data_IF_811394129423
#
_entry.id   IF_811394129423
#
_cell.length_a   1.000
_cell.length_b   1.000
_cell.length_c   1.000
_cell.angle_alpha   90.00
_cell.angle_beta   90.00
_cell.angle_gamma   90.00
#
_symmetry.space_group_name_H-M   'P 1'
#
loop_
_entity.id
_entity.type
_entity.pdbx_description
1 polymer ?
#
# COMPACT_ATOMS: atom_id res chain seq x y z
N UNK A 1 10.58 -3.76 -9.94
CA UNK A 1 10.31 -3.27 -8.61
C UNK A 1 9.43 -4.69 -8.07
N UNK A 2 9.74 -5.44 -7.21
CA UNK A 2 8.56 -6.82 -7.29
C UNK A 2 8.73 -6.52 -6.08
N UNK A 3 7.36 -6.89 -5.70
CA UNK A 3 7.04 -6.87 -4.44
C UNK A 3 6.21 -7.99 -3.86
N UNK A 4 6.47 -8.75 -3.49
CA UNK A 4 5.96 -10.39 -3.28
C UNK A 4 4.88 -10.55 -2.06
N UNK A 5 3.98 -11.21 -2.23
CA UNK A 5 2.69 -11.50 -1.36
C UNK A 5 2.16 -12.63 -1.53
N UNK A 6 2.05 -13.29 -0.83
CA UNK A 6 1.22 -15.07 -1.09
C UNK A 6 -0.58 -14.66 -0.87
N UNK A 7 -1.22 -14.69 -1.49
CA UNK A 7 -2.44 -14.29 -1.57
C UNK A 7 -4.06 -15.04 -2.52
N UNK A 8 -4.34 -15.72 -1.81
CA UNK A 8 -5.56 -16.74 -2.81
C UNK A 8 -7.02 -16.11 -2.44
N UNK A 9 -7.65 -15.18 -3.31
CA UNK A 9 -8.45 -14.78 -3.57
C UNK A 9 -9.87 -15.42 -2.36
N UNK A 10 -10.14 -14.36 -1.56
CA UNK A 10 -10.84 -14.03 0.21
C UNK A 10 -11.18 -12.69 0.00
N UNK A 11 -12.79 -12.78 0.40
CA UNK A 11 -13.10 -10.96 1.15
C UNK A 11 -12.44 -10.93 2.56
N UNK A 12 -11.61 -10.38 2.94
CA UNK A 12 -11.49 -9.88 4.65
C UNK A 12 -11.26 -8.57 4.71
N UNK A 13 -12.46 -8.58 6.13
CA UNK A 13 -12.92 -6.95 6.63
C UNK A 13 -10.87 -7.15 7.68
N UNK A 14 -10.42 -6.19 7.47
CA UNK A 14 -8.97 -5.77 8.31
C UNK A 14 -9.26 -4.29 9.14
N UNK A 15 -9.91 -5.19 10.20
CA UNK A 15 -9.95 -4.72 11.79
C UNK A 15 -8.50 -3.61 11.96
N UNK A 16 -7.25 -3.90 11.18
CA UNK A 16 -5.87 -3.34 11.33
C UNK A 16 -5.44 -2.66 10.62
N UNK A 17 -4.37 -1.39 10.96
CA UNK A 17 -3.68 -1.12 9.76
C UNK A 17 -2.77 -2.25 8.91
N UNK A 18 -2.73 -1.86 7.34
CA UNK A 18 -2.02 -2.31 6.32
C UNK A 18 -0.80 -1.60 5.52
N UNK A 19 0.32 -2.52 5.68
CA UNK A 19 1.83 -1.94 5.35
C UNK A 19 2.70 -2.52 4.34
N UNK A 20 2.61 -2.21 3.21
CA UNK A 20 3.48 -1.88 1.81
C UNK A 20 5.18 -2.10 2.19
N UNK A 21 5.88 -3.24 1.69
CA UNK A 21 7.40 -2.42 2.05
C UNK A 21 7.68 -3.00 0.74
N UNK A 22 8.81 -2.35 -0.22
CA UNK A 22 9.63 -2.38 -1.43
C UNK A 22 10.74 -3.70 -1.01
N UNK A 23 10.80 -4.81 -1.53
CA UNK A 23 11.72 -5.41 -1.51
C UNK A 23 13.22 -5.09 -2.43
N UNK A 24 14.42 -4.90 -1.70
CA UNK A 24 15.26 -3.85 -2.62
C UNK A 24 16.17 -5.07 -3.33
N UNK A 25 16.42 -6.36 -2.86
CA UNK A 25 17.14 -6.85 -3.16
C UNK A 25 17.03 -7.90 -4.59
N UNK A 26 16.16 -7.04 -5.20
CA UNK A 26 15.95 -7.72 -6.91
C UNK A 26 17.42 -6.39 -7.71
N UNK A 27 18.09 -6.51 -6.52
CA UNK A 27 19.43 -5.09 -6.97
C UNK A 27 20.60 -5.19 -6.05
N UNK A 28 20.97 -5.79 -6.33
CA UNK A 28 22.55 -5.83 -5.29
C UNK A 28 22.94 -4.58 -4.45
N UNK A 29 23.01 -4.57 -3.61
CA UNK A 29 23.66 -2.92 -3.11
C UNK A 29 22.20 -1.61 -3.45
N UNK A 30 21.24 -2.07 -3.47
CA UNK A 30 20.14 -0.89 -2.97
C UNK A 30 19.32 -1.29 -1.71
N UNK A 31 19.42 -0.41 -1.08
CA UNK A 31 19.21 -0.33 0.56
C UNK A 31 18.14 0.58 0.64
N UNK A 32 17.47 1.47 -0.69
CA UNK A 32 16.39 2.28 -0.79
C UNK A 32 14.81 1.76 -0.51
N UNK A 33 14.25 1.86 0.82
CA UNK A 33 13.13 1.56 0.87
C UNK A 33 12.15 2.27 1.19
N UNK A 34 11.18 1.74 0.71
CA UNK A 34 9.68 2.55 0.43
C UNK A 34 8.62 1.63 1.46
N UNK A 35 8.01 2.32 2.51
CA UNK A 35 7.14 1.92 3.14
C UNK A 35 5.67 2.63 2.94
N UNK A 36 4.83 2.14 2.59
CA UNK A 36 2.98 2.96 2.93
C UNK A 36 2.34 2.57 3.53
N UNK A 37 1.58 3.15 4.85
CA UNK A 37 0.51 3.01 5.72
C UNK A 37 -0.44 3.08 5.23
N UNK A 38 -1.85 2.17 5.60
CA UNK A 38 -3.09 2.52 5.21
C UNK A 38 -3.53 2.22 6.37
N UNK A 39 -4.38 3.55 7.19
CA UNK A 39 -5.49 3.30 8.42
C UNK A 39 -6.47 2.93 7.97
N UNK A 40 -7.56 2.63 8.81
CA UNK A 40 -8.81 2.47 8.75
C UNK A 40 -9.28 1.13 7.82
N UNK A 41 -8.36 0.42 7.52
CA UNK A 41 -8.22 -0.44 5.78
C UNK A 41 -9.52 -1.10 6.12
N UNK A 42 -10.63 -0.81 5.04
CA UNK A 42 -12.30 -1.41 5.03
C UNK A 42 -12.04 -3.24 4.37
N UNK A 43 -11.08 -3.27 2.77
CA UNK A 43 -11.14 -3.88 2.05
C UNK A 43 -9.72 -3.70 1.79
N UNK A 44 -9.35 -4.46 0.86
CA UNK A 44 -7.88 -4.85 0.08
C UNK A 44 -8.31 -6.97 -0.46
N UNK A 45 -7.93 -5.87 -1.93
CA UNK A 45 -7.51 -6.80 -2.76
C UNK A 45 -6.10 -6.51 -3.64
N UNK A 46 -5.29 -7.30 -3.07
CA UNK A 46 -4.22 -6.97 -4.42
C UNK A 46 -3.37 -8.23 -4.42
N UNK A 47 -2.60 -8.45 -5.70
CA UNK A 47 -1.97 -8.94 -6.46
C UNK A 47 -0.82 -9.46 -5.44
N UNK A 48 -0.58 -10.54 -5.56
CA UNK A 48 0.70 -11.30 -4.74
C UNK A 48 2.23 -10.66 -5.48
N UNK A 49 2.09 -10.14 -6.77
CA UNK A 49 3.21 -9.42 -7.01
C UNK A 49 2.46 -8.16 -7.55
N UNK A 50 3.41 -6.99 -7.05
CA UNK A 50 3.33 -5.74 -7.46
C UNK A 50 4.60 -5.67 -8.17
N UNK A 51 4.48 -4.72 -9.50
CA UNK A 51 6.08 -3.99 -9.97
C UNK A 51 5.22 -2.89 -10.61
N UNK A 52 5.97 -1.36 -10.01
CA UNK A 52 6.07 -0.59 -10.51
C UNK A 52 4.50 0.34 -9.61
N UNK A 53 4.09 0.14 -8.26
CA UNK A 53 3.32 0.44 -7.37
C UNK A 53 2.90 1.86 -7.42
N UNK A 54 1.43 2.31 -8.01
CA UNK A 54 0.63 3.60 -8.29
C UNK A 54 -0.47 3.48 -7.18
N UNK A 55 0.13 4.63 -6.31
CA UNK A 55 -1.34 4.66 -5.77
C UNK A 55 -2.07 6.40 -6.02
N UNK A 56 -3.05 6.03 -6.43
CA UNK A 56 -4.05 7.19 -6.61
C UNK A 56 -4.98 7.02 -5.96
N UNK A 57 -6.62 7.79 -5.97
CA UNK A 57 -7.56 7.82 -6.01
C UNK A 57 -8.28 6.86 -7.03
N UNK A 58 -9.13 6.03 -7.18
CA UNK A 58 -10.03 5.46 -7.96
C UNK A 58 -10.56 6.43 -8.55
N UNK A 59 -11.14 6.01 -9.81
CA UNK A 59 -11.94 6.58 -10.96
C UNK A 59 -12.92 6.56 -10.62
N UNK A 60 -14.48 7.04 -10.89
CA UNK A 60 -15.67 6.42 -10.91
C UNK A 60 -15.89 5.11 -11.91
N UNK A 61 -14.91 4.78 -13.17
CA UNK A 61 -15.04 3.58 -13.90
C UNK A 61 -14.51 2.64 -13.06
N UNK A 62 -13.59 2.65 -12.26
CA UNK A 62 -12.74 1.68 -11.47
C UNK A 62 -13.45 1.43 -9.99
N UNK A 63 -14.63 2.11 -9.96
CA UNK A 63 -15.37 2.07 -8.16
C UNK A 63 -16.72 1.25 -9.27
N UNK A 64 -16.81 1.35 -10.15
CA UNK A 64 -18.02 0.53 -10.31
C UNK A 64 -17.44 -1.03 -11.49
N UNK A 65 -16.38 -1.27 -11.54
CA UNK A 65 -15.72 -2.32 -11.50
C UNK A 65 -15.58 -3.19 -10.62
N UNK A 66 -15.18 -2.26 -9.09
CA UNK A 66 -14.67 -2.88 -8.07
C UNK A 66 -16.17 -3.37 -7.46
N UNK A 67 -17.49 -2.17 -7.73
CA UNK A 67 -19.00 -2.97 -7.74
C UNK A 67 -19.13 -3.67 -8.25
N UNK A 68 -19.24 -4.39 -9.54
CA UNK A 68 -19.27 -5.21 -10.30
C UNK A 68 -18.50 -6.80 -10.03
N UNK A 69 -17.63 -6.85 -9.15
CA UNK A 69 -16.15 -7.70 -9.26
C UNK A 69 -16.46 -8.11 -7.88
N UNK A 70 -16.60 -7.14 -6.93
CA UNK A 70 -16.66 -7.84 -5.43
C UNK A 70 -18.03 -7.40 -4.52
N UNK A 71 -18.77 -6.58 -5.32
CA UNK A 71 -20.06 -5.89 -4.47
C UNK A 71 -19.85 -5.69 -3.57
N UNK A 72 -18.64 -4.34 -3.73
CA UNK A 72 -18.33 -3.53 -2.44
C UNK A 72 -19.13 -1.71 -3.01
N UNK A 73 -19.85 -1.38 -2.35
CA UNK A 73 -20.10 0.27 -2.18
C UNK A 73 -19.26 0.89 -1.47
N UNK A 74 -17.92 1.40 -1.42
CA UNK A 74 -17.44 1.78 -0.40
C UNK A 74 -17.51 3.44 -0.94
N UNK A 75 -17.45 4.32 0.22
CA UNK A 75 -17.17 5.85 0.56
C UNK A 75 -16.37 6.20 -0.76
N UNK A 76 -16.91 6.92 -1.59
CA UNK A 76 -15.40 6.69 -2.81
C UNK A 76 -14.24 7.64 -2.60
N UNK A 77 -14.32 8.48 -1.88
CA UNK A 77 -13.35 9.34 -1.62
C UNK A 77 -12.04 8.21 -0.15
N UNK A 78 -11.93 7.35 -0.29
CA UNK A 78 -11.59 6.32 0.85
C UNK A 78 -10.99 5.17 -0.10
N UNK A 79 -11.11 4.96 -1.83
CA UNK A 79 -10.80 3.84 -2.35
C UNK A 79 -9.31 4.04 -3.03
N UNK A 80 -8.74 3.80 -2.91
CA UNK A 80 -6.87 4.03 -3.53
C UNK A 80 -6.58 2.92 -4.69
N UNK A 81 -6.27 3.17 -5.49
CA UNK A 81 -5.93 1.98 -6.69
C UNK A 81 -4.45 1.91 -6.82
N UNK A 82 -3.91 0.35 -6.23
CA UNK A 82 -2.00 0.36 -6.13
C UNK A 82 -1.56 -0.57 -7.62
N UNK A 83 -2.24 -0.37 -8.49
CA UNK A 83 -1.57 -0.81 -10.21
C UNK A 83 -2.94 -0.51 -10.78
N UNK A 84 -1.76 0.12 -12.12
CA UNK A 84 -2.66 0.48 -13.40
C UNK A 84 -3.02 -1.27 -14.33
N UNK A 85 -4.81 -1.44 -14.39
CA UNK A 85 -4.88 -2.27 -15.42
C UNK A 85 -5.46 -3.69 -14.31
N UNK A 86 -5.93 -4.56 -15.16
CA UNK A 86 -7.11 -5.63 -14.38
C UNK A 86 -6.14 -6.63 -14.37
N UNK A 87 -6.60 -7.44 -13.25
CA UNK A 87 -6.94 -7.46 -12.24
C UNK A 87 -7.09 -6.12 -11.16
N UNK A 88 -7.53 -5.02 -10.80
CA UNK A 88 -7.47 -4.49 -10.32
C UNK A 88 -7.30 -4.65 -9.07
N UNK A 89 -6.00 -3.90 -8.05
CA UNK A 89 -5.42 -3.96 -6.88
C UNK A 89 -6.09 -2.72 -6.25
N UNK A 90 -6.47 -2.85 -5.03
CA UNK A 90 -7.19 -1.62 -4.75
C UNK A 90 -7.21 -2.35 -2.77
N UNK A 91 -7.44 -0.60 -2.18
CA UNK A 91 -7.52 -0.62 -0.83
C UNK A 91 -8.63 0.26 -0.54
N UNK A 92 -9.44 -0.17 0.17
CA UNK A 92 -10.62 0.77 0.78
C UNK A 92 -9.80 1.43 2.21
N UNK A 93 -9.57 3.13 2.55
CA UNK A 93 -8.78 3.07 3.92
C UNK A 93 -9.17 4.53 3.75
N UNK A 94 -8.71 4.82 5.15
CA UNK A 94 -8.52 6.35 5.28
C UNK A 94 -6.69 6.80 4.32
N UNK A 95 -6.66 7.98 4.24
CA UNK A 95 -5.66 8.69 3.58
C UNK A 95 -4.38 8.11 3.82
N UNK A 96 -3.76 7.63 2.56
CA UNK A 96 -2.65 6.61 2.74
C UNK A 96 -1.40 7.80 3.21
N UNK A 97 -0.23 7.16 4.11
CA UNK A 97 1.11 7.72 3.69
C UNK A 97 1.96 7.24 3.38
N UNK A 98 3.02 7.73 3.56
CA UNK A 98 4.85 7.17 2.39
C UNK A 98 5.40 7.82 3.56
N UNK A 99 6.61 6.26 3.98
CA UNK A 99 8.00 6.86 4.16
C UNK A 99 8.76 6.09 3.12
N UNK A 100 10.19 6.62 3.44
CA UNK A 100 11.18 6.64 1.93
C UNK A 100 12.33 6.44 2.72
N UNK A 101 13.61 6.00 2.92
CA UNK A 101 14.55 5.74 3.86
C UNK A 101 15.85 4.96 3.77
N UNK A 102 17.33 5.15 3.51
CA UNK A 102 17.98 4.00 3.49
C UNK A 102 18.45 3.20 4.47
N UNK A 103 17.66 1.56 4.21
CA UNK A 103 17.43 0.83 5.69
C UNK A 103 17.88 -0.58 5.26
N UNK A 104 18.00 -1.55 6.55
CA UNK A 104 18.17 -2.87 5.80
C UNK A 104 16.74 -3.45 5.77
N UNK A 105 16.92 -4.62 5.59
CA UNK A 105 15.83 -5.49 5.11
C UNK A 105 14.94 -5.71 5.96
N UNK A 106 15.60 -6.40 7.24
CA UNK A 106 15.35 -6.55 8.51
C UNK A 106 14.55 -5.48 9.84
N UNK A 107 15.25 -4.21 9.18
CA UNK A 107 15.27 -3.09 10.14
C UNK A 107 13.45 -2.76 10.75
N UNK A 108 13.15 -2.12 11.66
CA UNK A 108 12.11 -2.18 12.15
C UNK A 108 11.22 -1.32 11.32
N UNK A 109 9.94 -0.80 11.18
CA UNK A 109 8.90 -0.36 10.20
C UNK A 109 9.60 1.15 10.64
N UNK A 110 9.45 2.38 9.38
CA UNK A 110 9.23 3.59 9.54
C UNK A 110 8.05 4.15 10.09
N UNK A 111 7.12 3.34 10.24
CA UNK A 111 5.90 3.76 10.98
C UNK A 111 5.31 3.05 12.32
N UNK A 112 6.91 2.97 13.54
CA UNK A 112 6.49 3.00 14.31
C UNK A 112 6.77 3.89 15.54
N UNK A 113 4.43 4.18 15.27
CA UNK A 113 4.95 5.28 16.55
C UNK A 113 5.48 5.44 18.11
N UNK A 114 6.08 4.45 18.47
CA UNK A 114 6.69 4.55 20.20
C UNK A 114 7.80 5.03 19.88
N UNK A 115 8.53 5.13 18.40
CA UNK A 115 9.95 5.75 18.77
C UNK A 115 9.79 7.44 18.42
N UNK A 116 11.12 7.81 18.87
CA UNK A 116 11.11 9.40 18.40
C UNK A 116 10.71 10.21 16.98
N UNK A 117 9.91 11.10 17.00
CA UNK A 117 9.53 11.80 15.98
C UNK A 117 10.34 12.83 16.15
N UNK A 118 10.65 13.62 14.72
CA UNK A 118 10.78 12.78 13.52
C UNK A 118 11.78 11.45 13.60
N UNK A 119 11.44 10.57 12.83
CA UNK A 119 12.45 9.54 12.46
C UNK A 119 13.94 10.51 11.52
N UNK A 120 14.93 9.98 11.91
CA UNK A 120 16.17 10.63 11.11
C UNK A 120 15.96 11.40 9.74
N UNK A 121 17.14 12.46 10.01
CA UNK A 121 17.03 13.29 8.59
C UNK A 121 17.23 12.70 7.28
N UNK A 122 17.33 11.07 7.03
CA UNK A 122 17.73 10.50 5.84
C UNK A 122 16.27 9.72 5.72
N UNK A 123 14.80 9.88 6.41
CA UNK A 123 13.31 9.91 6.20
C UNK A 123 12.50 11.03 4.74
N UNK A 124 12.54 10.17 3.71
CA UNK A 124 11.07 11.24 2.95
C UNK A 124 10.14 11.00 3.54
N UNK A 125 8.74 11.74 3.25
CA UNK A 125 7.25 10.96 4.32
C UNK A 125 6.38 12.00 3.35
N UNK A 126 5.35 12.00 3.32
CA UNK A 126 4.47 12.47 2.33
C UNK A 126 2.96 12.02 2.57
N UNK A 127 1.68 11.96 1.96
CA UNK A 127 0.56 11.66 1.84
C UNK A 127 0.40 11.63 0.69
N UNK A 128 -0.31 10.46 -0.08
CA UNK A 128 -0.98 10.02 -1.33
C UNK A 128 -2.14 10.57 -1.64
N UNK A 129 -1.99 11.98 -2.47
CA UNK A 129 -3.10 12.91 -3.34
C UNK A 129 -4.25 12.00 -3.71
#
# INVERSE_FOLDING_TARGET
MTIDWYWQGQKYKLDNPFWLRSDPENRPGSTARIEVYFGNVEYLAVRPLLEGMNIRRASEDERQLIFDQYGIEPDTDYVFILNDGPPLSFVVSGEPAWREAVRAADAPSLFEYAGPWPPGPEVRWGFVN
#
